data_IF_071448166790
#
_entry.id   IF_071448166790
#
_cell.length_a   1.000
_cell.length_b   1.000
_cell.length_c   1.000
_cell.angle_alpha   90.00
_cell.angle_beta   90.00
_cell.angle_gamma   90.00
#
_symmetry.space_group_name_H-M   'P 1'
#
loop_
_entity.id
_entity.type
_entity.pdbx_description
1 polymer ?
#
# COMPACT_ATOMS: atom_id res chain seq x y z
N UNK A 1 2.83 5.53 1.76
CA UNK A 1 4.58 5.09 1.51
C UNK A 1 4.89 5.17 2.66
N UNK A 2 5.13 6.58 3.44
CA UNK A 2 5.98 6.47 4.89
C UNK A 2 5.68 5.82 5.76
N UNK A 3 4.24 4.67 5.94
CA UNK A 3 4.26 3.79 6.88
C UNK A 3 5.17 2.49 6.41
N UNK A 4 5.41 2.10 4.93
CA UNK A 4 6.06 1.52 4.37
C UNK A 4 7.52 1.59 4.60
N UNK A 5 8.01 2.60 4.04
CA UNK A 5 9.54 2.66 4.32
C UNK A 5 10.22 2.54 6.20
N UNK A 6 9.13 2.96 7.30
CA UNK A 6 9.47 2.79 8.23
C UNK A 6 9.12 1.25 8.97
N UNK A 7 8.29 0.45 8.42
CA UNK A 7 7.91 -1.01 8.36
C UNK A 7 9.58 -1.28 8.09
N UNK A 8 10.12 -1.09 6.79
CA UNK A 8 11.43 -1.51 6.08
C UNK A 8 12.11 -0.87 6.65
N UNK A 9 12.26 0.41 7.78
CA UNK A 9 13.39 0.30 8.73
C UNK A 9 13.82 0.15 9.89
N UNK A 10 12.36 -0.71 10.31
CA UNK A 10 12.40 -1.47 11.60
C UNK A 10 12.10 -0.83 12.87
N UNK A 11 11.34 -1.53 14.02
CA UNK A 11 11.36 -0.58 15.40
C UNK A 11 12.30 -0.47 16.11
N UNK A 12 13.13 -1.06 16.08
CA UNK A 12 14.47 -0.79 17.11
C UNK A 12 15.63 0.74 16.45
N UNK A 13 15.47 1.20 15.42
CA UNK A 13 16.40 1.95 14.64
C UNK A 13 15.43 3.16 14.32
N UNK A 14 13.89 2.88 14.57
CA UNK A 14 13.13 4.03 14.75
C UNK A 14 13.23 4.51 16.12
N UNK A 15 13.08 3.72 16.90
CA UNK A 15 12.51 4.01 18.37
C UNK A 15 13.87 4.89 19.11
N UNK A 16 15.68 5.01 18.80
CA UNK A 16 16.65 5.23 18.84
C UNK A 16 16.08 6.96 18.38
N UNK A 17 14.99 7.38 17.34
CA UNK A 17 15.27 8.85 16.92
C UNK A 17 13.63 9.09 16.87
N UNK A 18 12.67 8.27 18.14
CA UNK A 18 11.73 8.53 18.22
C UNK A 18 11.57 10.39 18.78
N UNK A 19 12.57 10.93 19.33
CA UNK A 19 12.49 12.07 19.84
C UNK A 19 12.13 13.31 18.53
N UNK A 20 13.47 12.86 18.07
CA UNK A 20 13.42 13.75 15.98
C UNK A 20 11.94 13.66 15.45
N UNK A 21 11.37 12.42 15.67
CA UNK A 21 9.86 12.15 14.93
C UNK A 21 9.05 13.17 15.60
N UNK A 22 9.34 12.76 16.68
CA UNK A 22 7.84 13.94 18.14
C UNK A 22 8.60 15.65 17.19
N UNK A 23 9.46 16.17 17.11
CA UNK A 23 10.11 17.19 16.95
C UNK A 23 9.45 17.51 15.70
N UNK A 24 10.32 16.66 14.63
CA UNK A 24 9.58 16.97 12.96
C UNK A 24 8.06 16.80 13.37
N UNK A 25 7.05 16.58 14.08
CA UNK A 25 5.80 16.54 14.25
C UNK A 25 4.85 17.57 14.50
N UNK A 26 5.71 18.06 15.86
CA UNK A 26 5.35 19.84 16.07
C UNK A 26 5.72 20.62 15.50
N UNK A 27 6.84 20.81 14.93
CA UNK A 27 7.21 21.42 13.90
C UNK A 27 6.27 21.93 12.59
N UNK A 28 6.09 20.38 12.11
CA UNK A 28 4.62 20.55 10.82
C UNK A 28 3.37 21.55 12.24
N UNK A 29 3.33 20.87 12.46
CA UNK A 29 1.40 21.73 13.46
C UNK A 29 2.39 23.01 13.85
N UNK A 30 3.27 23.57 13.92
CA UNK A 30 3.55 25.12 14.44
C UNK A 30 3.66 25.81 12.98
N UNK A 31 4.02 25.19 11.95
CA UNK A 31 3.84 25.86 10.72
C UNK A 31 2.78 25.78 10.35
N UNK A 32 2.05 24.95 10.39
CA UNK A 32 0.86 24.89 10.23
C UNK A 32 -0.28 26.09 10.64
N UNK A 33 -0.08 25.99 12.03
CA UNK A 33 -0.79 27.05 12.79
C UNK A 33 -0.31 28.60 12.09
N UNK A 34 0.97 28.52 11.91
CA UNK A 34 1.35 29.98 11.82
C UNK A 34 0.66 30.14 10.20
N UNK A 35 1.11 28.98 9.48
CA UNK A 35 -0.13 29.78 8.45
C UNK A 35 -1.49 30.31 8.16
N UNK A 36 -2.04 29.34 9.65
CA UNK A 36 -3.75 29.26 9.62
C UNK A 36 -3.54 31.04 10.41
N UNK A 37 -2.51 31.49 10.97
CA UNK A 37 -2.80 32.42 11.96
C UNK A 37 -2.19 34.01 11.09
N UNK A 38 -1.85 33.52 9.54
CA UNK A 38 -0.62 34.60 9.48
C UNK A 38 -1.74 35.57 8.40
N UNK A 39 -2.07 36.44 8.81
CA UNK A 39 -3.14 37.22 8.10
C UNK A 39 -2.21 38.38 7.17
N UNK A 40 -1.31 38.01 7.10
CA UNK A 40 -0.56 38.69 6.01
C UNK A 40 0.13 38.08 4.89
N UNK A 41 -0.23 38.52 4.05
CA UNK A 41 0.26 37.94 2.81
C UNK A 41 1.41 36.68 2.28
N UNK A 42 2.26 36.96 3.51
CA UNK A 42 3.68 36.34 3.09
C UNK A 42 3.82 35.10 3.35
N UNK A 43 3.22 34.17 4.18
CA UNK A 43 3.48 32.96 4.39
C UNK A 43 2.34 32.19 3.49
N UNK A 44 1.40 32.73 3.29
CA UNK A 44 -0.13 32.08 2.35
C UNK A 44 0.55 32.08 1.22
N UNK A 45 1.33 33.13 0.94
CA UNK A 45 2.04 33.12 -0.89
C UNK A 45 2.96 31.91 -0.89
N UNK A 46 4.16 32.19 0.01
CA UNK A 46 5.49 31.52 0.45
C UNK A 46 4.82 29.64 0.38
N UNK A 47 3.88 29.34 0.68
CA UNK A 47 3.50 27.96 1.60
C UNK A 47 3.02 27.59 -0.16
N UNK A 48 1.68 28.45 -1.07
CA UNK A 48 1.14 28.30 -2.09
C UNK A 48 2.28 27.72 -3.12
N UNK A 49 3.13 29.22 -3.14
CA UNK A 49 4.11 29.27 -4.56
C UNK A 49 5.38 27.26 -4.14
N UNK A 50 5.49 27.17 -2.78
CA UNK A 50 6.50 26.05 -2.42
C UNK A 50 5.97 24.67 -2.72
N UNK A 51 4.66 24.29 -2.67
CA UNK A 51 3.29 23.53 -2.88
C UNK A 51 3.33 23.51 -4.46
N UNK A 52 2.85 24.35 -5.24
CA UNK A 52 3.01 24.67 -6.78
C UNK A 52 4.09 23.64 -7.08
N UNK A 53 5.59 24.49 -6.92
CA UNK A 53 6.92 23.99 -6.98
C UNK A 53 7.00 22.19 -7.05
N UNK A 54 6.35 22.10 -5.72
CA UNK A 54 6.62 20.53 -5.48
C UNK A 54 5.47 19.60 -6.62
N UNK A 55 4.56 19.97 -7.14
CA UNK A 55 3.61 19.33 -7.68
C UNK A 55 4.16 19.10 -9.30
N UNK A 56 4.74 20.56 -10.04
CA UNK A 56 5.47 20.62 -10.83
C UNK A 56 6.73 19.64 -11.26
N UNK A 57 7.93 19.66 -9.42
CA UNK A 57 8.77 18.98 -10.06
C UNK A 57 8.27 17.80 -9.83
N UNK A 58 7.08 17.05 -8.80
CA UNK A 58 6.92 15.59 -9.07
C UNK A 58 6.25 15.00 -10.17
N UNK A 59 5.30 16.34 -10.81
CA UNK A 59 4.98 15.61 -12.51
C UNK A 59 5.74 15.76 -13.16
N UNK A 60 6.73 15.90 -13.49
CA UNK A 60 7.91 16.31 -14.35
C UNK A 60 8.81 14.99 -13.84
N UNK A 61 9.27 14.84 -12.45
CA UNK A 61 9.98 13.44 -12.26
C UNK A 61 9.17 12.31 -12.63
N UNK A 62 7.55 12.47 -12.32
CA UNK A 62 6.86 11.19 -12.79
C UNK A 62 6.79 10.78 -14.48
N UNK A 63 6.63 12.21 -15.30
CA UNK A 63 7.30 12.08 -16.52
C UNK A 63 8.20 11.34 -17.05
N UNK A 64 9.19 11.60 -16.67
CA UNK A 64 10.72 11.23 -17.02
C UNK A 64 11.21 9.79 -16.38
N UNK A 65 10.19 9.37 -15.23
CA UNK A 65 9.68 8.44 -14.56
C UNK A 65 9.44 6.93 -15.99
N UNK A 66 8.70 7.71 -16.53
CA UNK A 66 8.03 6.54 -17.54
C UNK A 66 8.89 6.41 -18.96
N UNK A 67 9.73 7.33 -18.87
CA UNK A 67 11.01 7.26 -20.51
C UNK A 67 12.05 5.96 -19.20
N UNK A 68 11.63 5.05 -18.40
CA UNK A 68 12.39 4.00 -17.36
C UNK A 68 11.71 2.53 -18.33
N UNK A 69 12.21 1.88 -18.74
CA UNK A 69 11.85 1.02 -19.10
C UNK A 69 11.65 -0.03 -17.82
N UNK A 70 11.66 0.00 -17.02
CA UNK A 70 11.03 -0.78 -15.49
C UNK A 70 9.60 -0.54 -14.98
N UNK A 71 9.36 1.37 -15.44
CA UNK A 71 7.85 1.57 -15.58
C UNK A 71 6.86 1.08 -16.53
N UNK A 72 6.65 0.41 -16.32
CA UNK A 72 5.46 0.14 -18.22
C UNK A 72 4.86 1.67 -18.14
N UNK A 73 4.61 1.97 -19.06
CA UNK A 73 3.86 3.13 -18.92
C UNK A 73 2.46 3.23 -19.13
N UNK A 74 2.03 2.87 -17.93
CA UNK A 74 0.74 2.75 -18.08
C UNK A 74 -0.09 4.33 -18.34
N UNK A 75 -0.91 4.61 -18.96
CA UNK A 75 -2.11 5.36 -19.47
C UNK A 75 -2.33 6.11 -18.08
N UNK A 76 -2.47 5.31 -17.00
CA UNK A 76 -2.33 5.61 -15.31
C UNK A 76 -1.37 6.68 -15.00
N UNK A 77 -0.21 6.11 -15.32
CA UNK A 77 0.58 6.97 -14.73
C UNK A 77 0.91 7.94 -15.39
N UNK A 78 0.70 8.60 -16.43
CA UNK A 78 0.97 9.81 -17.34
C UNK A 78 0.13 10.73 -17.27
N UNK A 79 -1.52 10.21 -17.24
CA UNK A 79 -2.71 10.95 -16.51
C UNK A 79 -2.18 11.68 -15.29
N UNK A 80 -1.42 10.72 -14.24
CA UNK A 80 -1.32 11.16 -12.92
C UNK A 80 0.07 12.23 -13.05
N UNK A 81 1.01 11.89 -13.70
CA UNK A 81 1.86 12.63 -13.82
C UNK A 81 2.06 14.56 -14.22
N UNK A 82 0.84 13.97 -15.70
CA UNK A 82 0.56 14.96 -16.08
C UNK A 82 -0.20 16.18 -15.33
N UNK A 83 -1.48 15.55 -14.94
CA UNK A 83 -2.06 15.63 -13.96
C UNK A 83 -1.82 17.14 -12.80
N UNK A 84 -0.58 16.43 -12.12
CA UNK A 84 0.10 17.28 -10.91
C UNK A 84 1.25 17.93 -11.26
N UNK A 85 1.41 18.01 -13.08
CA UNK A 85 1.97 18.97 -13.79
C UNK A 85 1.50 20.30 -13.50
N UNK A 86 0.23 19.77 -14.45
CA UNK A 86 -0.72 20.96 -15.12
C UNK A 86 -1.27 21.80 -13.91
N UNK A 87 -2.00 20.93 -12.63
CA UNK A 87 -2.36 21.52 -11.31
C UNK A 87 -1.47 22.53 -10.97
N UNK A 88 0.66 22.09 -10.88
CA UNK A 88 0.96 22.70 -10.24
C UNK A 88 2.08 24.02 -11.10
N UNK A 89 1.82 23.97 -12.49
CA UNK A 89 1.67 25.18 -13.11
C UNK A 89 0.31 26.33 -12.93
N UNK A 90 -0.79 25.91 -12.68
CA UNK A 90 -1.65 26.40 -12.15
C UNK A 90 -1.75 26.89 -11.03
N UNK A 91 -1.05 26.76 -10.41
CA UNK A 91 -0.63 27.28 -8.32
C UNK A 91 0.51 27.97 -8.63
N UNK A 92 1.75 28.07 -9.63
CA UNK A 92 2.74 28.53 -9.64
C UNK A 92 2.97 29.66 -10.70
N UNK A 93 1.78 30.44 -10.88
CA UNK A 93 1.29 31.47 -11.62
C UNK A 93 2.34 31.43 -12.92
N UNK A 94 2.36 31.12 -13.88
CA UNK A 94 2.20 31.04 -15.55
C UNK A 94 0.69 31.51 -15.69
N UNK A 95 1.13 32.91 -16.63
CA UNK A 95 0.71 34.14 -16.31
C UNK A 95 -0.69 34.77 -16.05
N UNK A 96 -1.77 33.42 -16.01
CA UNK A 96 -2.76 33.77 -15.49
C UNK A 96 -3.42 33.48 -14.36
N UNK A 97 -3.31 34.32 -13.28
CA UNK A 97 -3.92 34.43 -11.88
C UNK A 97 -5.08 34.15 -11.87
N UNK A 98 -5.54 33.03 -11.65
CA UNK A 98 -7.03 32.78 -11.36
C UNK A 98 -7.52 31.98 -10.25
N UNK A 99 -7.32 32.60 -8.84
CA UNK A 99 -7.36 32.03 -7.93
C UNK A 99 -9.20 31.25 -7.57
N UNK A 100 -9.68 31.85 -8.07
CA UNK A 100 -10.53 31.23 -8.79
C UNK A 100 -10.81 29.74 -9.11
N UNK A 101 -10.09 29.30 -9.87
CA UNK A 101 -10.08 28.07 -10.95
C UNK A 101 -9.19 26.95 -9.84
N UNK A 102 -8.37 27.63 -9.35
CA UNK A 102 -7.20 26.60 -7.65
C UNK A 102 -8.30 26.40 -7.43
N UNK A 103 -9.00 27.24 -6.17
CA UNK A 103 -10.22 27.02 -5.74
C UNK A 103 -11.20 25.78 -6.02
N UNK A 104 -11.82 25.93 -7.22
CA UNK A 104 -12.60 25.29 -7.99
C UNK A 104 -12.11 23.65 -7.65
N UNK A 105 -10.64 24.42 -8.60
CA UNK A 105 -9.95 22.38 -8.90
C UNK A 105 -9.55 21.70 -7.56
N UNK A 106 -9.11 22.44 -6.62
CA UNK A 106 -9.19 21.67 -5.13
C UNK A 106 -10.52 21.29 -4.35
N UNK A 107 -11.59 22.52 -4.54
CA UNK A 107 -13.09 21.73 -4.43
C UNK A 107 -13.33 19.98 -4.90
N UNK A 108 -12.80 20.34 -6.25
CA UNK A 108 -13.66 19.48 -7.16
C UNK A 108 -12.90 18.03 -6.64
N UNK A 109 -11.32 18.53 -6.79
CA UNK A 109 -10.41 17.26 -5.57
C UNK A 109 -11.07 16.56 -4.61
N UNK A 110 -11.69 17.48 -3.78
CA UNK A 110 -12.02 17.35 -2.63
C UNK A 110 -12.99 16.64 -1.96
N UNK A 111 -14.08 16.94 -3.39
CA UNK A 111 -15.20 16.39 -3.50
C UNK A 111 -15.42 14.97 -4.16
N UNK A 112 -14.57 14.76 -5.44
CA UNK A 112 -14.47 13.12 -5.50
C UNK A 112 -13.39 12.16 -4.85
N UNK A 113 -12.63 12.83 -3.62
CA UNK A 113 -12.01 11.95 -2.87
C UNK A 113 -12.92 11.72 -1.78
N UNK A 114 -13.85 12.75 -1.29
CA UNK A 114 -15.17 12.23 -0.65
C UNK A 114 -16.19 11.45 -1.21
N UNK A 115 -16.40 11.56 -2.49
CA UNK A 115 -17.59 10.36 -3.01
C UNK A 115 -17.09 9.20 -2.95
N UNK A 116 -15.30 9.18 -3.23
CA UNK A 116 -14.67 8.00 -3.57
C UNK A 116 -15.01 7.20 -2.70
N UNK A 117 -14.41 8.11 -1.47
CA UNK A 117 -14.07 7.35 -0.13
C UNK A 117 -15.82 7.05 0.47
N UNK A 118 -16.40 7.66 0.56
CA UNK A 118 -17.65 7.10 0.90
C UNK A 118 -18.24 6.25 0.54
N UNK A 119 -18.53 5.79 -0.75
CA UNK A 119 -18.52 5.09 -1.70
C UNK A 119 -17.85 3.54 -1.41
N UNK A 120 -16.54 3.89 -1.64
CA UNK A 120 -16.22 2.05 -1.17
C UNK A 120 -15.85 1.97 0.12
N UNK A 121 -16.56 2.77 1.33
CA UNK A 121 -16.79 2.80 2.71
C UNK A 121 -18.23 1.92 2.97
N UNK A 122 -18.96 2.54 1.81
CA UNK A 122 -19.90 2.03 2.22
C UNK A 122 -20.89 0.72 1.66
N UNK A 123 -19.86 0.21 0.43
CA UNK A 123 -19.40 -1.46 -0.31
C UNK A 123 -19.00 -2.11 0.61
N UNK A 124 -17.93 -1.65 1.31
CA UNK A 124 -16.99 -2.70 2.13
C UNK A 124 -17.07 -3.19 3.44
N UNK A 125 -18.00 -1.97 3.80
CA UNK A 125 -18.14 -1.69 5.51
C UNK A 125 -17.02 -2.18 6.49
N UNK A 126 -15.54 -2.53 6.27
CA UNK A 126 -14.43 -2.43 7.32
C UNK A 126 -14.27 -1.52 8.17
N UNK A 127 -13.66 -2.31 9.30
CA UNK A 127 -14.19 -2.13 10.75
C UNK A 127 -14.40 -0.58 10.89
N UNK A 128 -13.89 0.29 10.54
CA UNK A 128 -13.96 1.74 10.30
C UNK A 128 -14.27 2.48 9.17
N UNK A 129 -15.68 1.69 8.79
CA UNK A 129 -15.83 2.39 8.01
C UNK A 129 -16.79 3.59 8.23
N UNK A 130 -17.55 3.77 9.30
CA UNK A 130 -18.34 4.92 9.89
C UNK A 130 -17.74 6.35 9.89
N UNK A 131 -16.32 6.14 10.62
CA UNK A 131 -15.36 7.26 10.47
C UNK A 131 -14.59 7.43 9.01
N UNK A 132 -14.66 6.86 8.15
CA UNK A 132 -14.12 7.07 7.20
C UNK A 132 -15.19 7.62 6.10
N UNK A 133 -16.41 7.64 6.38
CA UNK A 133 -17.71 8.24 5.60
C UNK A 133 -17.85 9.69 6.51
N UNK A 134 -17.62 9.35 7.78
CA UNK A 134 -17.84 10.75 8.61
C UNK A 134 -16.24 11.84 7.86
N UNK A 135 -15.43 11.29 7.64
CA UNK A 135 -14.31 12.05 7.02
C UNK A 135 -14.41 12.46 5.79
N UNK A 136 -15.26 11.22 4.98
CA UNK A 136 -15.71 11.95 3.76
C UNK A 136 -16.80 13.05 3.84
N UNK A 137 -17.54 13.07 4.52
CA UNK A 137 -18.51 13.83 4.99
C UNK A 137 -17.87 15.54 5.17
N UNK A 138 -17.37 14.85 6.10
CA UNK A 138 -15.84 16.67 6.84
C UNK A 138 -15.35 17.38 5.47
N UNK A 139 -14.57 16.12 4.73
CA UNK A 139 -14.20 16.49 3.35
C UNK A 139 -15.30 17.28 1.84
N UNK A 140 -16.45 16.47 2.24
CA UNK A 140 -17.26 17.41 1.26
C UNK A 140 -18.14 18.28 1.78
N UNK A 141 -17.92 18.59 3.02
CA UNK A 141 -18.07 20.35 3.59
C UNK A 141 -17.00 21.28 3.18
N UNK A 142 -15.44 20.26 3.32
CA UNK A 142 -14.52 20.94 2.89
C UNK A 142 -14.74 21.71 1.35
N UNK A 143 -14.84 20.71 0.47
CA UNK A 143 -15.09 21.09 -0.75
C UNK A 143 -16.32 22.31 -0.82
N UNK A 144 -17.25 22.32 -0.62
CA UNK A 144 -18.39 23.27 -0.66
C UNK A 144 -17.45 24.65 -0.12
N UNK A 145 -16.97 24.33 1.11
CA UNK A 145 -16.74 25.68 1.27
C UNK A 145 -15.26 26.44 0.86
N UNK A 146 -14.69 25.36 -0.35
CA UNK A 146 -13.65 25.64 -1.05
C UNK A 146 -14.69 26.32 -2.13
N UNK A 147 -15.75 25.67 -3.03
CA UNK A 147 -16.19 25.99 -3.96
C UNK A 147 -17.25 27.69 -3.84
N UNK A 148 -17.60 27.41 -2.30
CA UNK A 148 -18.63 28.85 -1.90
C UNK A 148 -18.38 30.14 -1.77
N UNK A 149 -16.72 30.61 -1.99
CA UNK A 149 -16.25 31.55 -1.53
C UNK A 149 -16.75 31.90 -0.15
N UNK A 150 -17.42 31.38 0.64
CA UNK A 150 -17.52 32.07 1.90
C UNK A 150 -17.74 30.71 3.23
N UNK A 151 -17.48 30.61 4.11
CA UNK A 151 -16.61 31.80 4.51
C UNK A 151 -14.98 31.96 4.55
N UNK A 152 -14.74 30.87 3.87
CA UNK A 152 -13.12 31.14 3.10
C UNK A 152 -13.54 31.65 1.93
N UNK A 153 -12.43 32.42 1.72
CA UNK A 153 -12.38 33.08 0.53
C UNK A 153 -11.26 31.90 -0.40
N UNK A 154 -11.59 32.61 -1.85
CA UNK A 154 -10.56 31.70 -3.06
C UNK A 154 -8.95 31.99 -2.62
N UNK A 155 -8.46 32.88 -2.12
CA UNK A 155 -7.13 33.11 -1.93
C UNK A 155 -6.74 32.32 -0.50
N UNK A 156 -7.54 32.04 0.24
CA UNK A 156 -7.11 31.41 1.27
C UNK A 156 -7.21 30.03 1.00
N UNK A 157 -8.38 29.30 -0.57
CA UNK A 157 -8.38 28.05 0.58
C UNK A 157 -7.37 26.93 0.09
N UNK A 158 -6.19 27.46 -1.03
CA UNK A 158 -5.08 26.18 -0.82
C UNK A 158 -4.09 26.79 0.69
N UNK A 159 -4.06 27.96 1.16
CA UNK A 159 -3.01 28.05 2.51
C UNK A 159 -3.83 26.88 3.40
N UNK A 160 -4.92 27.23 3.45
CA UNK A 160 -5.69 26.36 4.47
C UNK A 160 -5.61 25.13 4.14
N UNK A 161 -5.88 24.50 2.81
CA UNK A 161 -5.74 23.13 2.75
C UNK A 161 -4.73 22.45 2.76
N UNK A 162 -3.32 23.45 2.86
CA UNK A 162 -2.02 23.07 3.11
C UNK A 162 -2.03 22.93 4.81
N UNK A 163 -2.31 23.79 5.10
CA UNK A 163 -1.75 24.08 6.56
C UNK A 163 -2.83 23.09 7.45
N UNK A 164 -3.58 22.99 7.00
CA UNK A 164 -4.70 21.08 7.45
C UNK A 164 -3.96 20.37 7.52
N UNK A 165 -3.56 20.27 6.00
CA UNK A 165 -2.48 18.60 5.83
C UNK A 165 -0.92 18.78 6.84
N UNK A 166 -0.59 20.20 6.85
CA UNK A 166 0.62 20.17 7.63
C UNK A 166 0.18 19.66 8.94
N UNK A 167 -1.14 20.36 9.79
CA UNK A 167 -1.23 20.35 11.26
C UNK A 167 -2.11 18.51 10.89
N UNK A 168 -2.26 17.87 10.40
CA UNK A 168 -3.09 16.30 10.31
C UNK A 168 -1.88 15.20 10.26
N UNK A 169 -0.82 15.45 9.53
CA UNK A 169 0.49 15.05 9.27
C UNK A 169 1.59 15.47 10.74
N UNK A 170 1.48 16.48 11.22
CA UNK A 170 2.51 16.97 12.33
C UNK A 170 2.18 15.93 13.32
N UNK A 171 0.42 16.10 13.93
CA UNK A 171 -0.19 15.06 14.58
C UNK A 171 -0.22 13.38 14.24
N UNK A 172 -0.11 13.30 13.82
CA UNK A 172 0.16 11.91 12.91
C UNK A 172 1.37 11.42 13.64
N UNK A 173 2.46 12.02 12.60
CA UNK A 173 3.79 11.71 13.06
C UNK A 173 4.46 12.32 14.67
N UNK A 174 3.67 13.02 15.32
CA UNK A 174 4.01 13.43 17.17
C UNK A 174 3.48 12.18 17.80
N UNK A 175 2.20 11.76 17.47
CA UNK A 175 1.94 10.01 18.16
C UNK A 175 2.70 9.01 17.71
N UNK A 176 3.19 9.09 16.12
CA UNK A 176 4.08 8.17 16.41
C UNK A 176 5.18 8.08 16.69
N UNK A 177 5.92 9.15 16.93
CA UNK A 177 6.95 9.17 18.07
C UNK A 177 6.57 9.12 19.70
N UNK A 178 5.53 8.99 20.44
CA UNK A 178 4.96 9.16 21.37
C UNK A 178 5.03 7.47 21.48
N UNK A 179 4.07 7.16 20.26
CA UNK A 179 3.99 5.45 19.94
C UNK A 179 5.32 4.74 20.21
N UNK A 180 6.35 4.70 19.29
CA UNK A 180 7.59 4.47 19.70
C UNK A 180 8.46 4.56 21.01
N UNK A 181 8.56 5.62 21.66
CA UNK A 181 8.57 5.90 22.75
C UNK A 181 8.20 4.63 23.86
N UNK A 182 6.84 4.43 23.55
CA UNK A 182 6.30 3.35 24.81
C UNK A 182 6.68 1.50 23.91
N UNK A 183 6.99 1.52 23.09
CA UNK A 183 7.28 0.26 22.55
C UNK A 183 8.38 -0.25 23.04
N UNK A 184 8.21 -1.43 23.67
CA UNK A 184 8.81 -2.49 24.51
C UNK A 184 10.45 -2.82 23.72
N UNK A 185 11.18 -3.27 24.24
CA UNK A 185 12.69 -3.40 23.73
C UNK A 185 12.31 -5.12 22.37
N UNK A 186 12.73 -4.84 21.78
CA UNK A 186 12.42 -5.71 20.36
C UNK A 186 11.38 -6.53 19.51
N UNK A 187 10.09 -5.19 20.52
CA UNK A 187 8.57 -5.26 19.73
C UNK A 187 8.76 -4.90 18.25
N UNK A 188 7.65 -5.20 17.52
CA UNK A 188 7.38 -5.72 16.36
C UNK A 188 6.88 -4.20 16.08
N UNK A 189 7.43 -3.04 15.09
CA UNK A 189 6.56 -1.60 14.50
C UNK A 189 5.19 -2.04 14.02
N UNK A 190 4.66 -3.60 13.82
CA UNK A 190 3.35 -3.94 13.16
C UNK A 190 2.34 -3.61 14.75
N UNK A 191 3.21 -3.49 15.98
CA UNK A 191 2.31 -3.41 17.29
C UNK A 191 1.79 -1.86 17.42
N UNK A 192 2.16 -1.13 16.68
CA UNK A 192 1.84 0.29 16.57
C UNK A 192 0.84 0.58 16.07
N UNK A 193 -0.29 1.02 16.71
CA UNK A 193 -1.87 1.40 16.17
C UNK A 193 -1.84 1.89 14.87
N UNK A 194 -2.13 1.64 13.66
CA UNK A 194 -2.01 1.78 12.28
C UNK A 194 -0.74 1.51 11.38
N UNK A 195 -0.03 0.55 12.36
CA UNK A 195 1.36 -0.10 11.34
C UNK A 195 0.59 -1.92 11.25
N UNK A 196 -0.10 -2.57 11.86
CA UNK A 196 -0.24 -3.57 11.54
C UNK A 196 -2.26 -3.50 11.54
N UNK A 197 -2.85 -4.73 10.98
CA UNK A 197 -4.41 -4.78 11.72
C UNK A 197 -4.77 -4.67 13.26
N UNK A 198 -5.60 -4.24 13.54
CA UNK A 198 -6.06 -3.62 14.69
C UNK A 198 -6.27 -5.38 15.43
N UNK A 199 -5.75 -5.49 16.53
CA UNK A 199 -6.32 -6.51 17.70
C UNK A 199 -5.31 -7.72 17.23
N UNK A 200 -4.93 -7.65 16.32
CA UNK A 200 -4.04 -8.66 15.63
C UNK A 200 -2.22 -8.81 16.53
N UNK A 201 -1.91 -7.96 16.48
CA UNK A 201 -0.44 -7.40 17.28
C UNK A 201 -0.32 -7.05 18.92
N UNK A 202 -2.16 -6.93 19.03
CA UNK A 202 -1.88 -6.61 20.64
C UNK A 202 -1.25 -7.06 21.43
N UNK A 203 -0.79 -8.32 21.24
CA UNK A 203 -0.45 -9.51 22.86
C UNK A 203 1.47 -10.34 21.66
N UNK A 204 1.72 -9.36 20.60
CA UNK A 204 2.84 -10.37 20.19
C UNK A 204 4.09 -10.38 21.51
N UNK A 205 3.81 -9.90 22.69
CA UNK A 205 4.64 -10.05 23.56
C UNK A 205 4.88 -11.53 24.59
N UNK A 206 3.71 -11.87 24.28
CA UNK A 206 3.67 -13.66 24.72
C UNK A 206 4.26 -14.46 24.51
N UNK A 207 4.32 -14.41 22.68
CA UNK A 207 5.14 -15.35 21.98
C UNK A 207 6.67 -14.81 22.20
N UNK A 208 7.38 -15.17 23.21
CA UNK A 208 8.47 -15.04 23.39
C UNK A 208 9.54 -16.44 22.67
N UNK A 209 9.90 -16.33 21.91
CA UNK A 209 11.36 -17.16 21.11
C UNK A 209 10.99 -18.52 20.76
N UNK A 210 9.91 -18.90 20.14
CA UNK A 210 9.75 -20.08 19.66
C UNK A 210 11.42 -20.06 18.84
N UNK A 211 11.74 -20.90 19.49
CA UNK A 211 13.25 -21.75 19.53
C UNK A 211 13.21 -21.30 17.57
N UNK A 212 14.02 -20.69 17.46
CA UNK A 212 13.89 -20.89 16.24
C UNK A 212 14.72 -21.73 15.50
N UNK A 213 14.04 -22.70 14.74
CA UNK A 213 14.89 -24.01 14.09
C UNK A 213 16.01 -23.99 13.58
N UNK A 214 16.98 -24.37 13.92
CA UNK A 214 18.62 -24.76 13.43
C UNK A 214 18.41 -24.36 12.35
N UNK A 215 18.88 -23.02 11.31
CA UNK A 215 18.66 -22.70 9.69
C UNK A 215 19.80 -23.53 9.11
N UNK A 216 19.66 -24.49 8.68
CA UNK A 216 20.70 -25.60 7.73
C UNK A 216 20.27 -24.79 6.35
N UNK A 217 21.38 -23.86 5.64
CA UNK A 217 21.89 -23.52 4.66
C UNK A 217 21.43 -21.75 4.40
N UNK A 218 20.85 -21.63 2.67
CA UNK A 218 20.16 -20.73 2.97
C UNK A 218 18.93 -20.26 2.68
N UNK A 219 17.65 -20.54 3.12
CA UNK A 219 17.11 -21.10 2.71
C UNK A 219 15.58 -19.31 2.56
N UNK A 220 15.11 -19.64 1.53
CA UNK A 220 14.49 -18.91 0.71
C UNK A 220 12.81 -18.72 1.34
N UNK A 221 12.03 -17.91 1.60
CA UNK A 221 11.13 -17.75 1.52
C UNK A 221 10.00 -17.37 0.22
N UNK A 222 9.44 -18.37 -0.47
CA UNK A 222 8.73 -17.97 -1.68
C UNK A 222 7.19 -17.50 -1.24
N UNK A 223 6.71 -16.50 -2.03
CA UNK A 223 5.45 -16.44 -2.55
C UNK A 223 5.16 -17.48 -3.85
N UNK A 224 3.87 -17.94 -3.68
CA UNK A 224 3.66 -18.64 -4.81
C UNK A 224 2.37 -18.19 -4.86
N UNK A 225 1.94 -18.21 -6.13
CA UNK A 225 0.52 -17.49 -6.48
C UNK A 225 -0.20 -18.75 -7.46
N UNK A 226 -1.10 -18.72 -7.53
CA UNK A 226 -2.18 -18.98 -8.72
C UNK A 226 -2.69 -17.80 -9.27
N UNK A 227 -2.46 -17.67 -10.16
CA UNK A 227 -3.28 -16.32 -10.84
C UNK A 227 -4.81 -16.36 -11.19
N UNK A 228 -5.43 -15.67 -11.31
CA UNK A 228 -7.14 -16.32 -12.21
C UNK A 228 -7.24 -16.41 -13.41
N UNK A 229 -5.95 -16.06 -14.04
CA UNK A 229 -6.31 -16.59 -15.39
C UNK A 229 -5.48 -17.88 -15.78
N UNK A 230 -4.50 -18.41 -14.72
CA UNK A 230 -4.38 -19.73 -14.28
C UNK A 230 -5.29 -21.00 -14.04
N UNK A 231 -6.40 -19.99 -12.90
CA UNK A 231 -7.24 -21.16 -12.22
C UNK A 231 -8.61 -20.98 -12.70
N UNK A 232 -9.06 -20.63 -14.22
CA UNK A 232 -9.74 -20.62 -14.72
C UNK A 232 -9.99 -20.50 -16.26
N UNK A 233 -11.25 -20.95 -16.97
CA UNK A 233 -11.00 -20.95 -18.48
C UNK A 233 -12.07 -19.58 -18.51
N UNK A 234 -11.81 -18.37 -18.39
CA UNK A 234 -12.30 -16.76 -18.69
C UNK A 234 -12.86 -16.78 -19.91
N UNK A 235 -14.59 -16.41 -19.77
CA UNK A 235 -15.25 -16.32 -21.00
C UNK A 235 -15.46 -14.76 -21.21
N UNK A 236 -14.79 -13.24 -21.11
CA UNK A 236 -14.53 -12.38 -21.77
C UNK A 236 -13.62 -11.78 -20.94
N UNK A 237 -12.17 -11.24 -21.79
CA UNK A 237 -10.78 -10.87 -20.95
C UNK A 237 -11.20 -9.31 -20.50
N UNK A 238 -11.05 -8.77 -19.41
CA UNK A 238 -11.30 -7.50 -18.81
C UNK A 238 -10.20 -7.14 -18.23
N UNK A 239 -9.02 -6.64 -18.77
CA UNK A 239 -7.73 -6.95 -18.28
C UNK A 239 -7.36 -6.53 -17.13
N UNK A 240 -8.14 -5.25 -16.88
CA UNK A 240 -7.73 -4.46 -15.10
C UNK A 240 -8.69 -5.07 -13.92
N UNK A 241 -9.99 -5.73 -14.11
CA UNK A 241 -10.91 -5.71 -13.19
C UNK A 241 -10.55 -7.48 -13.30
N UNK A 242 -10.39 -8.31 -14.36
CA UNK A 242 -9.97 -10.25 -14.00
C UNK A 242 -8.55 -10.21 -13.29
N UNK A 243 -7.56 -9.06 -13.51
CA UNK A 243 -6.18 -9.11 -12.87
C UNK A 243 -6.17 -8.59 -11.42
N UNK A 244 -7.35 -7.55 -11.01
CA UNK A 244 -7.51 -7.01 -9.57
C UNK A 244 -7.82 -7.25 -8.86
N UNK A 245 -9.34 -7.69 -8.46
CA UNK A 245 -10.79 -7.77 -8.13
C UNK A 245 -10.80 -9.32 -8.18
N UNK A 246 -11.45 -10.34 -9.37
CA UNK A 246 -11.58 -11.57 -9.79
C UNK A 246 -12.12 -11.85 -10.99
N UNK A 247 -11.53 -12.93 -11.92
CA UNK A 247 -11.48 -13.22 -12.75
C UNK A 247 -13.50 -13.92 -13.03
N UNK A 248 -14.23 -14.24 -14.01
CA UNK A 248 -15.54 -14.53 -13.96
C UNK A 248 -15.17 -15.67 -15.05
N UNK A 249 -15.48 -17.05 -14.72
CA UNK A 249 -15.68 -17.72 -15.66
C UNK A 249 -16.53 -18.08 -16.78
N UNK A 250 -17.01 -18.74 -17.79
CA UNK A 250 -17.78 -18.95 -19.00
C UNK A 250 -19.03 -19.52 -18.00
N UNK A 251 -18.93 -20.18 -16.96
CA UNK A 251 -20.16 -20.62 -16.44
C UNK A 251 -20.74 -19.73 -15.10
N UNK A 252 -20.10 -18.30 -15.22
CA UNK A 252 -20.69 -17.47 -14.14
C UNK A 252 -19.98 -17.55 -12.55
N UNK A 253 -19.16 -18.30 -12.62
CA UNK A 253 -18.29 -18.40 -11.47
C UNK A 253 -16.96 -17.26 -11.10
N UNK A 254 -16.95 -16.71 -9.79
CA UNK A 254 -15.63 -16.25 -9.51
C UNK A 254 -14.39 -16.94 -9.08
N UNK A 255 -13.55 -16.69 -9.91
CA UNK A 255 -12.32 -17.27 -9.74
C UNK A 255 -11.57 -16.08 -9.36
N UNK A 256 -10.88 -16.03 -7.70
CA UNK A 256 -10.18 -15.01 -7.58
C UNK A 256 -8.53 -15.47 -7.58
N UNK A 257 -8.15 -16.64 -7.86
CA UNK A 257 -7.29 -17.33 -7.69
C UNK A 257 -6.55 -17.34 -6.23
N UNK A 258 -5.25 -17.88 -6.28
CA UNK A 258 -5.20 -18.34 -4.86
C UNK A 258 -3.45 -17.70 -4.61
N UNK A 259 -3.42 -17.20 -2.84
CA UNK A 259 -1.62 -16.45 -2.51
C UNK A 259 -1.37 -17.41 -1.62
N UNK A 260 0.46 -18.32 -1.17
CA UNK A 260 0.51 -18.83 -0.34
C UNK A 260 2.28 -18.13 0.04
N UNK A 261 2.09 -18.56 0.98
CA UNK A 261 3.67 -18.02 2.20
C UNK A 261 4.19 -19.35 2.11
N UNK A 262 5.30 -20.09 1.27
CA UNK A 262 6.34 -21.39 1.91
C UNK A 262 7.56 -20.81 2.27
N UNK A 263 7.67 -21.06 3.60
CA UNK A 263 9.25 -20.94 4.44
C UNK A 263 9.68 -22.46 4.57
N UNK A 264 9.69 -23.58 3.49
CA UNK A 264 9.98 -24.79 3.78
C UNK A 264 10.84 -25.01 4.86
N UNK A 265 11.61 -26.07 5.82
CA UNK A 265 10.36 -26.80 6.11
C UNK A 265 9.77 -26.46 7.10
N UNK A 266 10.14 -25.19 7.51
CA UNK A 266 9.74 -24.23 8.76
C UNK A 266 8.47 -23.57 8.76
N UNK A 267 7.15 -23.61 7.40
CA UNK A 267 6.68 -22.86 7.50
C UNK A 267 5.69 -22.69 6.39
N UNK A 268 4.43 -23.03 6.00
CA UNK A 268 3.41 -23.11 5.07
C UNK A 268 2.14 -22.34 5.33
N UNK A 269 2.14 -20.66 4.88
CA UNK A 269 0.91 -20.19 5.07
C UNK A 269 0.23 -20.45 3.98
N UNK A 270 -1.06 -20.69 4.08
CA UNK A 270 -1.86 -21.13 3.14
C UNK A 270 -3.12 -20.99 3.62
N UNK A 271 -4.50 -20.03 3.70
CA UNK A 271 -5.82 -19.72 3.93
C UNK A 271 -7.06 -19.57 3.36
N UNK A 272 -7.73 -20.77 3.50
CA UNK A 272 -8.84 -21.53 2.81
C UNK A 272 -10.27 -21.34 3.81
N UNK A 273 -11.81 -20.90 3.17
CA UNK A 273 -12.80 -21.44 4.03
C UNK A 273 -12.44 -23.00 4.54
N UNK A 274 -13.33 -23.77 5.24
CA UNK A 274 -13.45 -24.77 5.41
C UNK A 274 -14.37 -25.54 4.87
N UNK A 275 -15.09 -25.05 4.17
CA UNK A 275 -16.41 -25.35 3.31
C UNK A 275 -16.06 -24.07 1.61
N UNK A 276 -16.01 -25.58 1.06
CA UNK A 276 -15.93 -24.47 -0.41
C UNK A 276 -17.03 -24.60 -0.57
N UNK A 277 -17.67 -23.32 -0.52
CA UNK A 277 -19.54 -23.08 -0.98
C UNK A 277 -19.18 -22.49 -2.48
N UNK A 278 -19.48 -22.92 -3.38
CA UNK A 278 -19.85 -22.04 -4.67
C UNK A 278 -20.26 -21.19 -4.90
N UNK A 279 -19.46 -19.97 -5.73
CA UNK A 279 -19.73 -18.86 -5.63
C UNK A 279 -20.83 -18.33 -6.55
N UNK A 280 -21.88 -17.95 -6.74
CA UNK A 280 -22.92 -17.68 -7.51
C UNK A 280 -22.64 -16.00 -7.69
N UNK A 281 -22.49 -15.12 -9.21
CA UNK A 281 -22.30 -13.85 -8.98
C UNK A 281 -23.67 -13.07 -8.62
N UNK A 282 -24.69 -14.02 -8.58
CA UNK A 282 -25.54 -13.24 -7.74
C UNK A 282 -25.32 -13.15 -5.99
N UNK A 283 -25.24 -12.28 -5.57
CA UNK A 283 -24.61 -11.97 -4.23
C UNK A 283 -23.07 -11.24 -3.57
N UNK A 284 -22.94 -11.35 -4.80
CA UNK A 284 -21.38 -11.06 -4.90
C UNK A 284 -20.99 -9.85 -3.66
N UNK A 285 -21.53 -8.63 -4.27
CA UNK A 285 -21.29 -7.30 -3.19
C UNK A 285 -21.51 -7.42 -1.77
N UNK A 286 -22.59 -8.53 -1.63
CA UNK A 286 -22.74 -8.86 0.30
C UNK A 286 -21.28 -9.77 0.62
N UNK A 287 -21.10 -10.62 -0.28
CA UNK A 287 -19.69 -11.27 0.43
C UNK A 287 -18.23 -10.24 0.88
N UNK A 288 -18.44 -9.19 -0.66
CA UNK A 288 -17.47 -8.03 -0.06
C UNK A 288 -17.62 -7.07 1.33
N UNK A 289 -18.49 -7.61 2.00
CA UNK A 289 -18.61 -6.62 3.29
C UNK A 289 -17.11 -7.74 4.44
N UNK A 290 -16.56 -6.22 4.84
CA UNK A 290 -15.97 -6.71 5.82
C UNK A 290 -16.29 -7.21 7.40
N UNK A 291 -17.71 -7.45 6.77
CA UNK A 291 -18.39 -7.09 8.75
C UNK A 291 -18.72 -8.59 8.95
N UNK A 292 -18.80 -9.03 10.39
CA UNK A 292 -18.77 -10.47 10.94
C UNK A 292 -19.86 -11.62 10.34
N UNK A 293 -21.01 -10.75 9.78
CA UNK A 293 -22.07 -11.66 9.14
C UNK A 293 -21.79 -12.72 7.73
N UNK A 294 -20.15 -12.05 7.60
CA UNK A 294 -19.68 -12.59 6.13
C UNK A 294 -18.56 -13.88 6.91
N UNK A 295 -18.08 -13.60 8.23
CA UNK A 295 -17.29 -14.43 8.68
C UNK A 295 -17.54 -16.18 8.70
N UNK A 296 -16.91 -17.13 8.18
CA UNK A 296 -16.79 -18.08 7.95
C UNK A 296 -15.67 -19.01 8.67
N UNK A 297 -15.92 -20.26 9.06
CA UNK A 297 -14.58 -21.08 9.40
C UNK A 297 -13.63 -21.67 8.65
N UNK A 298 -12.35 -21.01 9.09
CA UNK A 298 -11.28 -21.72 7.67
C UNK A 298 -10.58 -22.25 8.04
N UNK A 299 -9.71 -23.12 7.54
CA UNK A 299 -8.56 -23.76 7.41
C UNK A 299 -7.47 -23.21 7.18
N UNK A 300 -6.24 -23.93 7.66
CA UNK A 300 -5.07 -23.78 7.10
C UNK A 300 -4.69 -25.21 6.11
N UNK A 301 -3.77 -24.73 5.86
CA UNK A 301 -2.99 -26.18 4.71
C UNK A 301 -1.94 -26.23 5.56
N UNK A 302 -1.03 -27.31 5.16
CA UNK A 302 0.00 -28.08 5.84
C UNK A 302 1.38 -27.87 5.02
N UNK A 303 1.06 -28.43 3.45
CA UNK A 303 2.41 -27.56 2.51
C UNK A 303 2.42 -27.53 1.03
N UNK A 304 3.33 -27.01 0.53
CA UNK A 304 2.87 -26.55 -0.90
C UNK A 304 2.58 -28.30 -1.49
N UNK A 305 3.33 -28.96 -0.67
CA UNK A 305 3.06 -30.76 -1.50
C UNK A 305 1.39 -31.06 -1.63
N UNK A 306 0.83 -31.02 -0.72
CA UNK A 306 -0.54 -31.08 -0.53
C UNK A 306 -1.61 -30.58 -1.15
N UNK A 307 -0.87 -29.00 -1.37
CA UNK A 307 -1.98 -28.15 -2.59
C UNK A 307 -1.98 -28.55 -4.19
N UNK A 308 -0.48 -28.96 -4.28
CA UNK A 308 -0.09 -29.42 -5.75
C UNK A 308 -0.93 -30.79 -5.72
N UNK A 309 -1.01 -31.70 -5.06
CA UNK A 309 -1.05 -32.95 -5.43
C UNK A 309 -2.95 -32.96 -5.57
N UNK A 310 -3.49 -32.17 -4.65
CA UNK A 310 -5.07 -31.64 -4.71
C UNK A 310 -5.60 -30.84 -6.00
N UNK A 311 -4.75 -29.79 -5.93
CA UNK A 311 -5.17 -29.08 -7.31
C UNK A 311 -4.13 -29.07 -8.46
N UNK A 312 -3.52 -28.03 -8.49
CA UNK A 312 -2.21 -28.10 -9.43
C UNK A 312 -1.53 -27.32 -9.00
N UNK A 313 0.55 -27.22 -9.47
CA UNK A 313 1.39 -26.42 -9.30
C UNK A 313 0.83 -24.39 -9.30
N UNK A 314 1.43 -23.98 -8.45
CA UNK A 314 1.43 -22.41 -8.99
C UNK A 314 2.05 -22.23 -10.01
N UNK A 315 1.20 -20.93 -10.85
CA UNK A 315 2.08 -20.43 -12.14
C UNK A 315 3.13 -19.32 -11.87
N UNK A 316 3.08 -18.70 -10.99
CA UNK A 316 3.91 -18.07 -10.10
C UNK A 316 4.56 -17.79 -8.97
N UNK A 317 6.00 -17.67 -9.08
CA UNK A 317 6.51 -17.49 -7.70
C UNK A 317 7.74 -16.41 -7.71
N UNK A 318 7.66 -16.30 -6.05
CA UNK A 318 9.01 -14.56 -6.03
C UNK A 318 9.37 -15.40 -4.42
N UNK A 319 10.63 -15.81 -4.61
CA UNK A 319 11.87 -15.56 -3.49
C UNK A 319 12.67 -14.25 -2.69
N UNK A 320 12.09 -14.64 -1.44
CA UNK A 320 13.00 -13.46 -0.82
C UNK A 320 14.41 -14.51 0.24
N UNK A 321 16.07 -13.97 -0.28
CA UNK A 321 16.52 -14.71 0.64
C UNK A 321 16.99 -13.64 1.73
N UNK A 322 16.48 -12.66 1.86
CA UNK A 322 16.78 -11.19 2.98
C UNK A 322 14.95 -11.09 3.66
N UNK A 323 15.06 -11.98 4.72
CA UNK A 323 13.74 -11.92 6.09
C UNK A 323 14.17 -11.87 6.89
N UNK A 324 13.45 -11.70 7.88
CA UNK A 324 13.36 -12.18 9.31
C UNK A 324 12.50 -13.25 10.11
N UNK A 325 13.29 -14.59 9.74
CA UNK A 325 12.18 -15.77 9.79
C UNK A 325 11.70 -15.97 11.20
N UNK A 326 12.22 -15.50 12.36
CA UNK A 326 11.60 -15.03 13.73
C UNK A 326 10.47 -14.19 13.88
N UNK A 327 10.33 -13.16 13.45
CA UNK A 327 9.22 -12.48 13.12
C UNK A 327 7.70 -13.02 12.32
N UNK A 328 8.49 -13.73 11.35
CA UNK A 328 7.70 -14.42 10.37
C UNK A 328 6.94 -15.53 11.19
N UNK A 329 7.74 -16.18 11.88
CA UNK A 329 6.93 -17.64 12.90
C UNK A 329 6.42 -16.76 13.84
N UNK A 330 6.76 -16.10 14.69
CA UNK A 330 6.05 -15.46 15.61
C UNK A 330 4.58 -15.23 14.99
N UNK A 331 4.79 -14.17 14.29
CA UNK A 331 3.46 -13.23 13.54
C UNK A 331 2.36 -14.39 12.98
N UNK A 332 2.77 -15.91 12.52
CA UNK A 332 2.50 -16.90 12.26
C UNK A 332 1.76 -17.56 13.72
N UNK A 333 2.97 -17.33 14.41
CA UNK A 333 1.51 -18.54 16.13
C UNK A 333 0.74 -17.17 16.72
N UNK A 334 0.59 -16.07 16.23
CA UNK A 334 -0.22 -15.34 16.59
C UNK A 334 -1.62 -14.85 15.46
N UNK A 335 -1.01 -14.93 14.52
CA UNK A 335 -2.05 -15.31 13.32
C UNK A 335 -3.30 -16.46 13.20
N UNK A 336 -2.47 -17.71 13.34
CA UNK A 336 -2.79 -18.86 13.21
C UNK A 336 -3.84 -19.75 14.22
N UNK A 337 -4.07 -18.59 15.77
CA UNK A 337 -4.94 -18.52 16.75
C UNK A 337 -6.71 -18.40 15.79
N UNK A 338 -6.63 -17.51 15.36
CA UNK A 338 -8.02 -17.02 14.80
C UNK A 338 -8.04 -18.00 13.59
N UNK A 339 -8.98 -19.17 13.01
CA UNK A 339 -9.20 -19.66 11.98
C UNK A 339 -9.76 -19.07 11.16
N UNK A 340 -10.61 -17.65 11.92
CA UNK A 340 -11.95 -17.20 11.08
C UNK A 340 -10.91 -17.01 9.45
N UNK A 341 -12.34 -16.97 8.50
CA UNK A 341 -12.14 -17.26 7.16
C UNK A 341 -12.70 -15.77 6.75
N UNK A 342 -12.57 -14.75 6.18
CA UNK A 342 -13.40 -13.86 5.55
C UNK A 342 -13.03 -13.54 4.51
N UNK A 343 -13.81 -13.04 3.39
CA UNK A 343 -13.09 -12.83 1.73
C UNK A 343 -12.79 -11.49 1.62
N UNK A 344 -12.97 -10.20 2.28
CA UNK A 344 -12.48 -9.03 2.25
C UNK A 344 -11.40 -8.85 3.09
N UNK A 345 -11.39 -9.73 4.74
CA UNK A 345 -10.76 -9.14 5.85
C UNK A 345 -9.50 -9.82 6.07
N UNK A 346 -9.92 -11.34 5.81
CA UNK A 346 -8.81 -12.16 6.37
C UNK A 346 -8.37 -13.62 4.89
N UNK A 347 -8.58 -13.22 3.81
CA UNK A 347 -8.65 -14.67 2.88
C UNK A 347 -7.17 -15.05 2.71
N UNK A 348 -6.90 -15.32 1.83
CA UNK A 348 -5.39 -16.06 1.80
C UNK A 348 -4.35 -14.81 1.23
N UNK A 349 -4.92 -14.06 0.50
CA UNK A 349 -3.97 -12.50 0.08
C UNK A 349 -3.25 -12.22 1.24
N UNK A 350 -4.61 -11.35 2.33
CA UNK A 350 -4.64 -10.79 3.32
C UNK A 350 -3.11 -11.52 4.63
N UNK A 351 -3.57 -12.81 4.34
CA UNK A 351 -2.61 -14.01 5.18
C UNK A 351 -1.66 -13.58 4.43
N UNK A 352 -0.94 -13.62 3.25
CA UNK A 352 0.28 -13.69 2.58
C UNK A 352 0.81 -11.93 3.01
N UNK A 353 0.14 -10.78 2.07
CA UNK A 353 0.52 -9.99 3.05
C UNK A 353 1.06 -9.48 4.01
N UNK A 354 0.16 -9.66 5.37
CA UNK A 354 0.71 -9.59 6.72
C UNK A 354 2.36 -10.03 7.02
N UNK A 355 1.90 -11.42 6.52
CA UNK A 355 3.03 -12.22 6.92
C UNK A 355 4.29 -11.49 6.07
N UNK A 356 4.32 -11.44 4.97
CA UNK A 356 4.97 -10.83 4.19
C UNK A 356 5.93 -9.23 5.03
N UNK A 357 4.92 -8.45 5.48
CA UNK A 357 5.31 -7.00 6.01
C UNK A 357 6.01 -7.70 7.52
N UNK A 358 5.66 -8.51 8.58
CA UNK A 358 6.08 -9.20 9.44
C UNK A 358 7.70 -9.57 9.28
N UNK A 359 7.88 -10.35 8.14
CA UNK A 359 9.02 -10.69 7.51
C UNK A 359 10.31 -10.14 6.82
N UNK A 360 9.32 -8.64 6.64
CA UNK A 360 10.37 -8.20 5.41
C UNK A 360 10.75 -6.52 6.53
N UNK A 361 10.02 -6.57 8.63
CA UNK A 361 10.37 -5.30 9.03
C UNK A 361 12.15 -5.41 8.90
N UNK A 362 12.64 -4.10 9.19
CA UNK A 362 13.34 -3.81 9.14
C UNK A 362 15.15 -4.26 8.25
N UNK A 363 14.04 -4.76 7.14
CA UNK A 363 15.02 -5.23 5.88
C UNK A 363 15.31 -4.20 4.74
N UNK A 364 14.82 -2.83 4.78
CA UNK A 364 15.37 -1.79 3.86
C UNK A 364 16.45 -1.25 4.28
N UNK A 365 18.12 -1.97 3.92
CA UNK A 365 19.43 -1.58 4.20
C UNK A 365 19.66 -1.46 5.49
N UNK A 366 20.75 -1.89 5.40
CA UNK A 366 22.07 -1.19 7.18
C UNK A 366 22.45 0.38 6.67
N UNK A 367 23.06 0.61 7.97
CA UNK A 367 23.31 1.84 7.78
C UNK A 367 22.39 2.60 8.67
N UNK A 368 23.24 4.35 8.79
CA UNK A 368 22.84 5.05 9.45
C UNK A 368 21.14 5.75 9.29
N UNK A 369 19.92 6.34 10.21
CA UNK A 369 18.61 6.36 9.76
C UNK A 369 18.74 7.76 8.88
N UNK A 370 19.62 7.95 8.86
CA UNK A 370 19.10 9.50 7.99
C UNK A 370 19.60 9.51 6.92
N UNK A 371 20.18 8.31 6.34
CA UNK A 371 20.78 7.68 4.39
C UNK A 371 20.06 7.51 3.97
N UNK A 372 19.56 6.21 5.34
CA UNK A 372 18.50 4.69 5.06
C UNK A 372 16.87 5.15 4.20
N UNK A 373 16.52 6.55 5.09
CA UNK A 373 15.58 6.54 5.37
C UNK A 373 15.03 7.94 4.12
N UNK A 374 15.47 8.32 3.68
CA UNK A 374 16.03 9.50 2.44
C UNK A 374 15.85 7.86 1.12
N UNK A 375 16.60 7.29 1.05
CA UNK A 375 16.96 6.23 0.55
C UNK A 375 15.70 5.46 -0.08
N UNK A 376 15.22 4.91 1.30
CA UNK A 376 14.21 4.21 0.86
C UNK A 376 12.37 5.30 0.30
N UNK A 377 12.46 6.42 0.80
CA UNK A 377 11.59 7.14 0.54
C UNK A 377 11.50 7.52 -0.97
N UNK A 378 13.06 7.58 -1.65
CA UNK A 378 13.51 7.79 -3.07
C UNK A 378 13.25 7.15 -4.01
N UNK A 379 13.42 5.54 -3.56
CA UNK A 379 12.81 4.40 -4.14
C UNK A 379 11.69 4.23 -5.06
N UNK A 380 11.78 4.13 -6.25
CA UNK A 380 10.46 4.14 -7.01
C UNK A 380 9.84 3.07 -6.78
N UNK A 381 9.95 1.86 -6.38
CA UNK A 381 9.16 0.28 -6.22
C UNK A 381 9.07 0.34 -4.92
N UNK A 382 9.39 1.09 -4.27
CA UNK A 382 9.03 1.31 -2.52
C UNK A 382 7.10 2.19 -2.80
N UNK A 383 7.31 3.27 -3.78
CA UNK A 383 5.93 3.96 -4.17
C UNK A 383 5.09 3.57 -4.98
N UNK A 384 5.51 2.06 -5.92
CA UNK A 384 4.74 1.20 -6.34
C UNK A 384 4.16 0.73 -5.15
N UNK A 385 4.86 -0.32 -4.37
CA UNK A 385 4.52 -1.11 -3.05
C UNK A 385 3.41 -0.46 -2.20
N UNK A 386 3.83 0.96 -2.12
CA UNK A 386 2.76 1.66 -0.93
C UNK A 386 1.37 2.09 -1.90
N UNK A 387 1.33 2.25 -2.96
CA UNK A 387 0.09 2.44 -3.72
C UNK A 387 -0.45 1.33 -3.71
N UNK A 388 -0.14 -0.35 -4.10
CA UNK A 388 -0.72 -1.60 -4.42
C UNK A 388 -1.49 -1.77 -2.91
N UNK A 389 -0.70 -1.11 -1.85
CA UNK A 389 -0.77 -1.66 -0.30
C UNK A 389 -2.20 -0.56 -0.01
N UNK A 390 -2.10 0.74 -0.17
CA UNK A 390 -3.25 1.51 -0.36
C UNK A 390 -4.35 1.06 -0.93
N UNK A 391 -3.90 0.60 -2.38
CA UNK A 391 -5.21 0.00 -2.86
C UNK A 391 -6.02 -1.17 -2.62
N UNK A 392 -5.28 -2.15 -1.68
CA UNK A 392 -5.23 -3.40 -1.11
C UNK A 392 -6.23 -3.25 0.58
N UNK A 393 -5.52 -2.12 1.13
CA UNK A 393 -6.30 -1.66 1.84
C UNK A 393 -7.81 -0.89 2.26
N UNK A 394 -7.92 -0.17 1.21
CA UNK A 394 -9.37 0.23 0.77
C UNK A 394 -10.08 -0.73 0.10
N UNK A 395 -9.64 -1.70 -1.02
CA UNK A 395 -10.77 -3.13 -1.25
C UNK A 395 -10.63 -4.25 -0.60
N UNK A 396 -9.98 -5.33 -1.33
CA UNK A 396 -9.23 -6.34 -0.20
C UNK A 396 -8.15 -6.80 -1.24
N UNK A 397 -7.03 -7.04 -0.58
CA UNK A 397 -5.95 -7.92 -0.56
C UNK A 397 -6.49 -9.12 -2.14
N UNK A 398 -5.51 -9.61 -3.06
CA UNK A 398 -6.39 -10.29 -4.59
C UNK A 398 -4.69 -11.09 -4.40
N UNK A 399 -5.12 -12.15 -5.13
CA UNK A 399 -3.59 -12.66 -5.08
C UNK A 399 -2.59 -12.05 -6.13
N UNK A 400 -3.44 -11.52 -6.86
CA UNK A 400 -2.19 -10.29 -7.64
C UNK A 400 -1.95 -9.33 -7.40
N UNK A 401 -2.65 -8.52 -6.44
CA UNK A 401 -2.16 -7.94 -5.74
C UNK A 401 -1.14 -8.02 -4.82
N UNK A 402 -0.91 -9.15 -4.21
CA UNK A 402 0.01 -9.68 -3.44
C UNK A 402 1.55 -10.00 -4.45
N UNK A 403 0.56 -10.60 -5.46
CA UNK A 403 1.67 -11.04 -6.57
C UNK A 403 2.71 -9.64 -6.81
N UNK A 404 2.29 -8.67 -7.59
CA UNK A 404 2.71 -7.64 -8.04
C UNK A 404 3.44 -6.46 -6.83
N UNK A 405 2.87 -6.83 -5.41
CA UNK A 405 3.26 -6.31 -3.96
C UNK A 405 4.41 -6.99 -3.88
N UNK A 406 4.48 -7.70 -3.73
CA UNK A 406 5.59 -9.16 -3.12
C UNK A 406 6.87 -8.75 -4.30
N UNK A 407 6.60 -8.34 -5.61
CA UNK A 407 7.69 -8.03 -6.32
C UNK A 407 8.66 -6.65 -5.81
N UNK A 408 7.50 -5.73 -5.93
CA UNK A 408 8.10 -4.61 -5.74
C UNK A 408 9.00 -4.24 -4.52
N UNK A 409 8.17 -5.13 -3.58
CA UNK A 409 8.96 -5.26 -2.30
C UNK A 409 10.23 -6.23 -2.59
N UNK A 410 10.46 -7.01 -3.15
CA UNK A 410 11.59 -7.96 -3.58
C UNK A 410 12.54 -7.49 -3.80
N UNK A 411 12.41 -6.20 -4.68
CA UNK A 411 13.22 -4.86 -5.62
C UNK A 411 13.55 -3.99 -4.37
N UNK A 412 13.25 -3.78 -3.74
CA UNK A 412 13.17 -3.09 -2.44
C UNK A 412 14.19 -3.40 -1.80
N UNK A 413 13.94 -4.74 -1.03
CA UNK A 413 14.91 -5.42 -0.22
C UNK A 413 16.03 -6.04 -0.81
N UNK A 414 15.87 -6.51 -1.96
CA UNK A 414 17.20 -7.75 -2.40
C UNK A 414 17.34 -6.78 -3.83
N UNK A 415 17.90 -5.31 -3.67
CA UNK A 415 18.29 -4.55 -4.87
C UNK A 415 18.78 -5.16 -6.08
N UNK A 416 18.64 -5.77 -7.19
CA UNK A 416 19.76 -6.86 -7.87
C UNK A 416 20.68 -5.74 -8.30
N UNK A 417 21.80 -7.27 -8.22
CA UNK A 417 23.04 -6.32 -8.24
C UNK A 417 23.63 -5.87 -9.97
N UNK A 418 22.44 -5.79 -10.48
CA UNK A 418 22.44 -5.16 -11.93
C UNK A 418 23.01 -3.51 -12.12
N UNK A 419 23.35 -3.13 -12.15
CA UNK A 419 23.42 -1.19 -12.36
C UNK A 419 22.73 -1.28 -13.56
N UNK A 420 22.34 0.32 -13.39
CA UNK A 420 21.36 0.63 -15.17
C UNK A 420 21.75 0.22 -16.00
N UNK A 421 22.97 0.04 -16.51
CA UNK A 421 23.18 -0.74 -17.87
C UNK A 421 23.09 -1.90 -18.43
N UNK A 422 23.08 -2.55 -16.82
CA UNK A 422 22.71 -3.77 -17.09
C UNK A 422 21.46 -4.33 -17.11
N UNK A 423 20.30 -3.30 -16.63
CA UNK A 423 19.27 -3.36 -16.90
C UNK A 423 18.50 -2.86 -18.10
N UNK A 424 19.28 -2.01 -18.75
CA UNK A 424 18.95 -1.42 -19.98
C UNK A 424 19.08 -2.78 -21.32
N UNK A 425 20.43 -3.13 -20.95
CA UNK A 425 20.37 -4.44 -21.91
C UNK A 425 19.49 -5.36 -21.43
N UNK A 426 19.27 -6.20 -20.50
CA UNK A 426 18.35 -7.23 -20.52
C UNK A 426 16.47 -6.72 -20.65
N UNK A 427 16.61 -5.34 -20.46
CA UNK A 427 15.22 -4.92 -21.27
C UNK A 427 15.43 -4.95 -23.14
N UNK A 428 16.17 -4.53 -23.17
CA UNK A 428 16.41 -4.80 -24.83
C UNK A 428 16.85 -6.10 -25.18
N UNK A 429 17.09 -7.09 -24.72
CA UNK A 429 17.29 -8.32 -25.02
C UNK A 429 16.02 -8.91 -25.01
N UNK A 430 14.99 -8.47 -24.09
CA UNK A 430 13.67 -8.81 -23.67
C UNK A 430 12.68 -8.79 -24.79
N UNK A 431 13.02 -7.26 -25.13
CA UNK A 431 12.11 -7.02 -26.03
C UNK A 431 12.66 -7.38 -27.78
N UNK A 432 13.49 -7.61 -28.02
CA UNK A 432 14.11 -8.54 -29.01
C UNK A 432 13.63 -9.81 -28.98
N UNK A 433 13.28 -10.37 -28.11
CA UNK A 433 13.13 -11.90 -27.78
C UNK A 433 11.49 -11.78 -28.02
N UNK A 434 10.47 -10.89 -27.99
CA UNK A 434 9.10 -11.04 -28.10
C UNK A 434 8.89 -10.18 -29.48
N UNK A 435 9.73 -9.57 -29.83
CA UNK A 435 9.68 -9.11 -31.28
C UNK A 435 9.89 -10.42 -32.11
N UNK A 436 10.56 -11.44 -31.76
CA UNK A 436 10.73 -12.87 -32.70
C UNK A 436 9.80 -13.64 -32.40
N UNK A 437 9.22 -13.81 -31.20
CA UNK A 437 7.88 -14.97 -31.31
C UNK A 437 6.75 -13.83 -31.86
N UNK A 438 6.75 -12.71 -32.02
CA UNK A 438 5.68 -12.08 -32.88
C UNK A 438 6.21 -12.04 -34.70
N UNK A 439 6.81 -12.31 -34.68
CA UNK A 439 6.89 -12.61 -35.98
C UNK A 439 7.21 -14.22 -36.64
N UNK A 440 7.02 -14.82 -35.90
CA UNK A 440 7.02 -16.41 -36.13
C UNK A 440 5.64 -17.11 -35.51
N UNK A 441 4.62 -15.93 -35.54
CA UNK A 441 3.00 -16.62 -35.33
C UNK A 441 2.64 -15.67 -36.13
#
# INVERSE_FOLDING_TARGET
MIRLALLLTGATALRARWPALMAAGVAACGLGLLILLDTSDGATVVATHAFGYILVLSGALGLLGTLSPQIRANRMVLVRAGGLLVLGLLIVDLPWNNQIANSLLFGLAFLIDAVLRIAGAWVLRFRRWRVAIAGGLVEAGLAMLAISNWPLSYHLTVPFAIALLLIMNGITLARMGLALRRLPPDASILSIPGFGPPGWYEHLEEVRAVGLPEMSGRPAMVVRIWTPTGSAEIATRRPVVDRYIAAVDKSGKISSGHAVLDFAPHLYISHYPAEETERAAAGFLQQLRATAENDVPGRFLDSYRYEVDTWFPADAHIAFRRFNAARLLIHWAHYSRDRTYNFTRRNCSVAVAVALDAALEGMGGSGPLWRRLPRLLLNPDLWVAAALRRRAETLTWTPMLVYDYARALRRVVEPHQMGWLGRLRSAWMRWRAHRRVERAA
#
